data_IF_443950105962
#
_entry.id   IF_443950105962
#
_cell.length_a   1.000
_cell.length_b   1.000
_cell.length_c   1.000
_cell.angle_alpha   90.00
_cell.angle_beta   90.00
_cell.angle_gamma   90.00
#
_symmetry.space_group_name_H-M   'P 1'
#
loop_
_entity.id
_entity.type
_entity.pdbx_description
1 polymer ?
#
# COMPACT_ATOMS: atom_id res chain seq x y z
N UNK A 1 52.25 15.29 19.61
CA UNK A 1 52.81 14.93 17.74
C UNK A 1 51.74 15.78 16.85
N UNK A 2 51.96 16.83 16.35
CA UNK A 2 51.04 17.80 15.77
C UNK A 2 50.66 17.14 14.33
N UNK A 3 49.07 17.22 14.08
CA UNK A 3 48.77 16.53 12.96
C UNK A 3 49.34 17.80 12.09
N UNK A 4 50.64 17.20 10.88
CA UNK A 4 50.28 17.63 9.83
C UNK A 4 49.42 17.91 8.41
N UNK A 5 49.16 19.45 8.43
CA UNK A 5 48.06 19.82 8.04
C UNK A 5 49.05 19.92 6.25
N UNK A 6 48.58 19.31 5.63
CA UNK A 6 49.18 19.08 4.13
C UNK A 6 48.00 19.64 3.24
N UNK A 7 48.72 20.89 2.29
CA UNK A 7 47.84 21.54 1.60
C UNK A 7 47.30 21.29 0.22
N UNK A 8 47.94 20.66 -0.10
CA UNK A 8 47.65 19.86 -1.52
C UNK A 8 46.40 18.27 -0.84
N UNK A 9 46.19 18.31 0.24
CA UNK A 9 44.90 17.19 0.30
C UNK A 9 43.47 17.94 0.30
N UNK A 10 42.98 17.96 -0.46
CA UNK A 10 41.85 18.64 -0.39
C UNK A 10 40.97 17.00 -0.87
N UNK A 11 40.25 17.04 -0.02
CA UNK A 11 38.77 16.01 -0.02
C UNK A 11 38.66 14.77 0.17
N UNK A 12 40.16 14.34 0.75
CA UNK A 12 39.92 12.87 1.76
C UNK A 12 39.08 12.76 2.82
N UNK A 13 39.08 13.56 3.28
CA UNK A 13 38.31 13.75 4.70
C UNK A 13 37.06 14.07 4.04
N UNK A 14 36.24 14.61 3.07
CA UNK A 14 35.39 14.81 2.31
C UNK A 14 34.83 13.87 1.10
N UNK A 15 35.51 12.65 1.07
CA UNK A 15 35.44 11.94 0.11
C UNK A 15 34.68 10.42 1.70
N UNK A 16 35.50 10.40 2.55
CA UNK A 16 35.60 9.78 3.66
C UNK A 16 34.24 10.28 4.27
N UNK A 17 33.69 11.29 4.71
CA UNK A 17 32.76 11.35 5.17
C UNK A 17 31.47 11.29 4.22
N UNK A 18 31.81 11.38 2.66
CA UNK A 18 30.57 11.53 2.24
C UNK A 18 30.43 9.64 1.88
N UNK A 19 31.09 8.99 2.25
CA UNK A 19 31.16 7.36 2.29
C UNK A 19 30.16 6.84 3.43
N UNK A 20 30.65 7.91 4.59
CA UNK A 20 29.85 7.14 5.73
C UNK A 20 28.65 7.93 5.99
N UNK A 21 28.03 8.58 4.95
CA UNK A 21 26.87 8.15 5.10
C UNK A 21 25.71 7.09 5.24
N UNK A 22 24.81 7.01 6.11
CA UNK A 22 24.34 5.81 6.39
C UNK A 22 24.01 5.26 5.12
N UNK A 23 23.95 3.98 5.39
CA UNK A 23 23.71 2.71 3.89
C UNK A 23 21.91 3.85 4.17
N UNK A 24 21.61 3.61 2.49
CA UNK A 24 19.87 3.45 2.87
C UNK A 24 19.65 2.11 3.75
N UNK A 25 18.92 2.81 4.81
CA UNK A 25 18.43 1.78 5.84
C UNK A 25 16.98 0.98 4.74
N UNK A 26 16.98 0.15 4.66
CA UNK A 26 15.95 -0.67 3.89
C UNK A 26 14.43 0.03 4.63
N UNK A 27 14.48 1.14 3.19
CA UNK A 27 12.76 1.94 3.92
C UNK A 27 11.79 0.91 3.89
N UNK A 28 11.65 0.54 5.15
CA UNK A 28 10.38 -0.48 5.68
C UNK A 28 9.02 0.41 5.12
N UNK A 29 8.46 -0.61 4.67
CA UNK A 29 6.91 0.26 4.05
C UNK A 29 6.05 0.54 5.57
N UNK A 30 5.61 1.59 5.68
CA UNK A 30 5.08 2.25 6.85
C UNK A 30 3.57 1.47 7.73
N UNK A 31 3.99 1.15 8.28
CA UNK A 31 3.04 0.13 9.35
C UNK A 31 1.57 0.08 8.90
N UNK A 32 0.92 0.99 8.36
CA UNK A 32 -0.40 1.70 7.92
C UNK A 32 -0.42 1.40 6.69
N UNK A 33 0.32 1.25 6.07
CA UNK A 33 0.92 0.97 4.53
C UNK A 33 0.38 -0.70 4.31
N UNK A 34 1.22 -1.16 5.27
CA UNK A 34 1.08 -2.84 5.08
C UNK A 34 -0.77 -3.18 5.51
N UNK A 35 -0.91 -2.36 6.39
CA UNK A 35 -2.43 -2.47 6.81
C UNK A 35 -3.31 -2.31 6.12
N UNK A 36 -3.25 -1.32 5.38
CA UNK A 36 -3.74 -0.90 4.00
C UNK A 36 -4.18 -1.90 3.01
N UNK A 37 -2.76 -2.41 2.85
CA UNK A 37 -2.55 -3.51 2.04
C UNK A 37 -3.23 -5.44 1.98
N UNK A 38 -3.08 -5.23 3.45
CA UNK A 38 -3.39 -6.50 3.75
C UNK A 38 -4.84 -6.45 3.65
N UNK A 39 -5.92 -5.31 4.15
CA UNK A 39 -7.39 -4.69 4.30
C UNK A 39 -7.70 -5.01 2.54
N UNK A 40 -6.85 -4.28 1.47
CA UNK A 40 -7.48 -4.27 0.11
C UNK A 40 -7.02 -5.12 -0.45
N UNK A 41 -6.37 -6.63 -0.19
CA UNK A 41 -6.36 -7.71 -0.67
C UNK A 41 -7.41 -8.65 -0.11
N UNK A 42 -7.81 -8.44 1.63
CA UNK A 42 -8.57 -9.26 2.10
C UNK A 42 -10.18 -8.53 1.37
N UNK A 43 -10.53 -7.20 0.91
CA UNK A 43 -11.26 -6.82 0.10
C UNK A 43 -11.60 -7.48 -1.00
N UNK A 44 -10.73 -7.56 -1.51
CA UNK A 44 -10.32 -8.77 -3.12
C UNK A 44 -10.87 -9.59 -3.01
N UNK A 45 -10.72 -10.60 -1.99
CA UNK A 45 -10.86 -11.75 -1.72
C UNK A 45 -12.20 -12.07 -1.24
N UNK A 46 -12.87 -11.25 -0.55
CA UNK A 46 -14.26 -11.04 -0.15
C UNK A 46 -15.79 -11.02 -1.33
N UNK A 47 -15.25 -9.86 -2.25
CA UNK A 47 -15.60 -10.07 -3.44
C UNK A 47 -16.28 -11.02 -4.06
N UNK A 48 -14.42 -11.97 -4.18
CA UNK A 48 -14.30 -13.24 -4.77
C UNK A 48 -14.99 -13.96 -4.01
N UNK A 49 -15.28 -14.04 -2.93
CA UNK A 49 -16.28 -15.38 -2.23
C UNK A 49 -17.79 -14.67 -2.84
N UNK A 50 -18.03 -13.26 -2.26
CA UNK A 50 -19.51 -13.05 -2.44
C UNK A 50 -20.18 -13.36 -4.45
N UNK A 51 -19.39 -13.00 -5.37
CA UNK A 51 -19.74 -13.53 -6.41
C UNK A 51 -19.88 -14.46 -7.16
N UNK A 52 -19.30 -15.24 -6.70
CA UNK A 52 -18.86 -17.11 -6.10
C UNK A 52 -20.52 -16.99 -5.38
N UNK A 53 -20.56 -16.93 -4.49
CA UNK A 53 -22.03 -16.46 -3.65
C UNK A 53 -23.46 -16.32 -4.53
N UNK A 54 -23.05 -15.65 -4.95
CA UNK A 54 -24.54 -14.72 -6.16
C UNK A 54 -24.67 -15.94 -7.46
N UNK A 55 -23.42 -16.25 -7.99
CA UNK A 55 -23.42 -17.20 -8.96
C UNK A 55 -24.49 -18.22 -8.79
N UNK A 56 -24.04 -18.93 -7.43
CA UNK A 56 -25.10 -20.42 -6.58
C UNK A 56 -26.43 -19.66 -6.63
N UNK A 57 -26.48 -18.69 -6.06
CA UNK A 57 -27.71 -18.16 -5.41
C UNK A 57 -28.89 -18.08 -6.56
N UNK A 58 -27.93 -17.18 -7.58
CA UNK A 58 -29.17 -17.24 -9.39
C UNK A 58 -28.84 -17.35 -10.09
N UNK A 59 -27.64 -18.83 -10.24
CA UNK A 59 -27.42 -19.75 -11.36
C UNK A 59 -28.39 -20.78 -11.05
N UNK A 60 -28.62 -21.89 -11.87
CA UNK A 60 -29.28 -23.59 -11.44
C UNK A 60 -29.54 -23.97 -10.09
N UNK A 61 -28.04 -23.53 -9.30
CA UNK A 61 -28.68 -24.23 -7.50
C UNK A 61 -29.43 -23.75 -6.94
N UNK A 62 -29.48 -22.67 -6.90
CA UNK A 62 -30.68 -21.39 -6.67
C UNK A 62 -29.96 -21.52 -4.65
N UNK A 63 -28.53 -21.86 -4.82
CA UNK A 63 -28.62 -21.51 -3.05
C UNK A 63 -28.21 -20.66 -2.65
N UNK A 64 -28.84 -20.23 -1.75
CA UNK A 64 -28.31 -18.94 -0.99
C UNK A 64 -27.42 -18.75 -0.30
N UNK A 65 -26.47 -19.96 0.31
CA UNK A 65 -25.40 -20.07 1.26
C UNK A 65 -24.80 -18.81 1.23
N UNK A 66 -24.17 -19.32 -0.10
CA UNK A 66 -22.77 -18.47 -0.09
C UNK A 66 -22.96 -16.46 0.22
N UNK A 67 -24.38 -16.23 -0.25
CA UNK A 67 -24.34 -14.74 -0.31
C UNK A 67 -24.39 -14.55 1.87
N UNK A 68 -25.05 -15.61 2.15
CA UNK A 68 -25.54 -15.30 3.10
C UNK A 68 -24.17 -15.44 4.83
N UNK A 69 -23.36 -16.14 3.96
CA UNK A 69 -21.99 -16.04 4.84
C UNK A 69 -20.96 -15.17 4.08
N UNK A 70 -20.40 -15.04 2.84
CA UNK A 70 -19.81 -13.74 2.23
C UNK A 70 -20.63 -12.59 2.15
N UNK A 71 -21.66 -12.41 2.52
CA UNK A 71 -22.33 -11.53 2.46
C UNK A 71 -21.55 -10.81 3.63
N UNK A 72 -22.26 -10.96 4.80
CA UNK A 72 -21.90 -10.32 6.25
C UNK A 72 -20.48 -9.89 6.16
N UNK A 73 -19.65 -10.92 5.66
CA UNK A 73 -18.21 -10.83 6.25
C UNK A 73 -17.49 -9.58 5.04
N UNK A 74 -18.08 -9.91 3.57
CA UNK A 74 -17.60 -8.75 2.75
C UNK A 74 -18.06 -7.61 3.28
N UNK A 75 -19.30 -7.20 3.57
CA UNK A 75 -19.91 -5.90 4.46
C UNK A 75 -18.30 -5.67 5.73
N UNK A 76 -18.61 -6.39 6.36
CA UNK A 76 -17.51 -6.04 7.42
C UNK A 76 -16.14 -5.44 7.37
N UNK A 77 -15.45 -6.54 6.11
CA UNK A 77 -14.08 -6.12 5.32
C UNK A 77 -14.32 -4.71 4.65
N UNK A 78 -15.37 -4.00 3.47
CA UNK A 78 -15.64 -2.95 3.26
C UNK A 78 -15.88 -1.95 3.99
N UNK A 79 -16.44 -2.14 5.85
CA UNK A 79 -16.42 -1.09 6.47
C UNK A 79 -14.47 -0.67 7.17
N UNK A 80 -14.04 -1.80 7.38
CA UNK A 80 -12.78 -1.87 7.86
C UNK A 80 -12.32 -1.33 6.43
N UNK A 81 -11.81 -1.62 5.18
CA UNK A 81 -11.83 -0.94 4.55
C UNK A 81 -11.35 0.78 4.42
N UNK A 82 -12.81 1.39 4.51
CA UNK A 82 -13.12 2.57 4.61
C UNK A 82 -12.05 2.98 5.83
N UNK A 83 -12.59 2.64 6.86
CA UNK A 83 -11.58 2.92 7.84
C UNK A 83 -10.42 2.88 7.79
N UNK A 84 -9.57 1.65 7.19
CA UNK A 84 -8.45 2.38 7.32
C UNK A 84 -7.52 2.96 6.13
N UNK A 85 -8.69 3.15 5.31
CA UNK A 85 -8.33 4.08 4.26
C UNK A 85 -7.95 5.83 4.74
N UNK A 86 -9.39 5.66 5.40
CA UNK A 86 -9.11 7.68 6.27
C UNK A 86 -7.89 7.88 7.42
N UNK A 87 -7.72 6.30 7.85
CA UNK A 87 -6.44 6.21 8.68
C UNK A 87 -5.22 6.83 7.92
N UNK A 88 -5.01 6.36 7.12
CA UNK A 88 -4.11 6.32 5.83
C UNK A 88 -3.92 7.34 5.37
N UNK A 89 -5.16 8.84 5.41
CA UNK A 89 -4.88 10.01 4.82
C UNK A 89 -3.37 11.06 5.27
N UNK A 90 -3.32 10.82 6.70
CA UNK A 90 -2.55 11.76 7.11
C UNK A 90 -0.78 11.16 7.35
N UNK A 91 -0.86 9.68 8.09
CA UNK A 91 0.18 9.28 7.48
C UNK A 91 0.74 9.45 6.34
N UNK A 92 0.56 8.94 5.08
CA UNK A 92 0.96 8.75 3.92
C UNK A 92 0.50 10.00 2.99
N UNK A 93 0.60 10.63 3.98
CA UNK A 93 -0.01 12.48 3.12
C UNK A 93 -0.76 12.64 1.98
N UNK A 94 -2.16 12.16 1.96
CA UNK A 94 -2.60 11.62 0.89
C UNK A 94 -3.73 13.01 0.41
N UNK A 95 -3.62 13.13 -0.15
CA UNK A 95 -4.54 14.23 -0.69
C UNK A 95 -6.02 13.60 -1.00
N UNK A 96 -6.99 14.79 -1.54
CA UNK A 96 -8.27 14.22 -1.52
C UNK A 96 -8.65 13.64 -2.86
N UNK A 97 -7.76 14.12 -3.54
CA UNK A 97 -7.80 12.87 -4.86
C UNK A 97 -7.43 11.63 -4.51
N UNK A 98 -6.49 11.43 -3.77
CA UNK A 98 -6.23 10.02 -3.85
C UNK A 98 -6.76 9.37 -2.99
N UNK A 99 -7.51 10.54 -2.07
CA UNK A 99 -8.43 9.53 -0.95
C UNK A 99 -9.32 9.17 -1.54
N UNK A 100 -10.57 10.33 -2.57
CA UNK A 100 -11.31 9.52 -3.50
C UNK A 100 -11.77 8.47 -4.36
N UNK A 101 -10.19 8.76 -5.36
CA UNK A 101 -9.98 7.18 -5.78
C UNK A 101 -9.85 5.89 -5.20
N UNK A 102 -9.39 6.17 -3.72
CA UNK A 102 -9.01 4.58 -2.94
C UNK A 102 -10.54 4.49 -2.60
N UNK A 103 -11.36 5.40 -2.02
CA UNK A 103 -12.79 5.13 -1.32
C UNK A 103 -13.54 4.51 -2.39
N UNK A 104 -13.47 5.32 -3.39
CA UNK A 104 -14.05 4.67 -5.00
C UNK A 104 -13.62 3.28 -5.56
N UNK A 105 -12.27 3.03 -5.37
CA UNK A 105 -12.44 1.47 -5.60
C UNK A 105 -12.72 0.09 -4.85
N UNK A 106 -13.28 0.96 -3.43
CA UNK A 106 -14.10 -0.29 -2.51
C UNK A 106 -15.26 -0.55 -3.18
N UNK A 107 -16.05 0.10 -4.14
CA UNK A 107 -17.26 0.27 -5.02
C UNK A 107 -16.79 -1.24 -6.26
N UNK A 108 -16.33 -0.93 -6.94
CA UNK A 108 -16.33 -2.37 -8.20
C UNK A 108 -15.21 -3.54 -7.50
N UNK A 109 -16.03 -4.80 -7.92
CA UNK A 109 -14.84 -5.91 -7.60
C UNK A 109 -13.19 -5.62 -7.88
N UNK A 110 -12.63 -6.09 -7.37
CA UNK A 110 -11.09 -5.83 -7.47
C UNK A 110 -10.62 -4.79 -7.47
N UNK A 111 -11.10 -3.82 -8.12
CA UNK A 111 -10.79 -2.15 -8.02
C UNK A 111 -9.96 -1.48 -6.96
N UNK A 112 -9.93 -2.59 -5.90
CA UNK A 112 -8.78 -2.24 -4.42
C UNK A 112 -7.40 -2.37 -4.50
N UNK A 113 -7.42 -3.37 -5.10
CA UNK A 113 -6.51 -4.30 -5.76
C UNK A 113 -5.68 -3.13 -7.10
N UNK A 114 -6.83 -2.84 -7.78
CA UNK A 114 -6.05 -1.78 -8.91
C UNK A 114 -5.50 -0.42 -8.16
N UNK A 115 -6.20 0.16 -7.12
CA UNK A 115 -5.92 0.98 -6.85
C UNK A 115 -4.18 0.51 -5.91
N UNK A 116 -4.51 -0.33 -5.46
CA UNK A 116 -3.28 -0.96 -4.34
C UNK A 116 -1.89 -0.45 -5.15
N UNK A 117 -1.82 -1.31 -6.52
CA UNK A 117 -1.24 -1.37 -7.36
C UNK A 117 -0.36 -0.36 -7.58
N UNK A 118 -1.57 0.73 -8.15
CA UNK A 118 -1.08 1.88 -8.26
C UNK A 118 -0.45 2.87 -7.24
N UNK A 119 -0.55 3.40 -6.43
CA UNK A 119 -0.51 3.37 -5.40
C UNK A 119 1.18 3.25 -5.17
N UNK A 120 1.70 1.96 -4.80
CA UNK A 120 2.80 1.32 -4.80
C UNK A 120 3.77 2.03 -5.57
N UNK A 121 3.20 2.05 -7.23
CA UNK A 121 3.94 2.08 -8.46
C UNK A 121 4.10 3.62 -8.68
N UNK A 122 3.19 4.54 -7.95
CA UNK A 122 3.50 5.59 -7.74
C UNK A 122 4.02 6.45 -6.72
N UNK A 123 4.30 5.71 -5.66
CA UNK A 123 4.82 5.30 -4.49
C UNK A 123 3.82 6.47 -2.97
N UNK A 124 2.93 6.16 -3.31
CA UNK A 124 2.05 6.70 -2.33
C UNK A 124 1.59 6.26 -1.19
N UNK A 125 2.45 5.34 -0.95
CA UNK A 125 2.01 4.17 -0.04
C UNK A 125 3.50 4.54 1.04
N UNK A 126 4.32 5.20 0.67
CA UNK A 126 5.55 5.42 1.24
C UNK A 126 7.14 4.73 0.71
N UNK A 127 6.56 3.61 -0.30
CA UNK A 127 7.80 3.30 -1.24
C UNK A 127 8.69 4.33 -1.60
N UNK A 128 10.34 4.54 -1.84
CA UNK A 128 10.28 5.14 -2.18
C UNK A 128 10.10 4.55 -3.85
N UNK A 129 10.44 4.94 -5.04
CA UNK A 129 10.24 4.38 -6.13
C UNK A 129 11.82 4.17 -6.67
N UNK A 130 12.72 2.81 -6.93
CA UNK A 130 13.85 2.51 -7.12
C UNK A 130 13.69 3.31 -8.26
N UNK A 131 15.13 4.22 -8.26
CA UNK A 131 15.65 4.83 -9.57
C UNK A 131 15.89 3.75 -11.00
N UNK A 132 15.75 4.25 -11.82
CA UNK A 132 15.76 3.22 -13.24
C UNK A 132 17.71 3.33 -12.64
N UNK A 133 18.05 1.58 -12.88
CA UNK A 133 19.63 1.76 -13.07
C UNK A 133 19.67 1.87 -14.40
N UNK A 134 20.84 2.95 -14.41
CA UNK A 134 21.46 3.39 -16.06
C UNK A 134 22.20 2.63 -15.91
#
# INVERSE_FOLDING_TARGET
MAARNWPWLPAYDAQVSATSAPADEPTSMPRVAVAFRVVAIAEAFSWLGLLIGMFFKYGPAANPLGVEVFGPIHGGIFVLYLLVTLVCIRPLKWGIGTTLLALAAAIPPFFTLLFEMWALRTGRLGVPRRAPVQ
#
